data_IF_542480038898
#
_entry.id   IF_542480038898
#
_cell.length_a   1.000
_cell.length_b   1.000
_cell.length_c   1.000
_cell.angle_alpha   90.00
_cell.angle_beta   90.00
_cell.angle_gamma   90.00
#
_symmetry.space_group_name_H-M   'P 1'
#
loop_
_entity.id
_entity.type
_entity.pdbx_description
1 polymer ?
#
# COMPACT_ATOMS: atom_id res chain seq x y z
N UNK A 1 -0.23 -7.12 26.10
CA UNK A 1 0.17 -5.84 25.67
C UNK A 1 0.20 -5.92 24.56
N UNK A 2 -0.84 -4.65 23.74
CA UNK A 2 -1.60 -5.22 22.67
C UNK A 2 -0.78 -4.26 21.52
N UNK A 3 -0.18 -5.02 20.51
CA UNK A 3 0.82 -4.13 19.80
C UNK A 3 -0.06 -3.98 18.21
N UNK A 4 -1.21 -3.96 18.48
CA UNK A 4 -2.40 -3.66 17.25
C UNK A 4 -2.24 -2.10 17.37
N UNK A 5 -1.57 -1.33 17.73
CA UNK A 5 -1.92 0.07 17.77
C UNK A 5 -0.94 0.90 17.09
N UNK A 6 0.17 0.22 16.42
CA UNK A 6 1.26 1.00 16.11
C UNK A 6 1.04 1.34 14.02
N UNK A 7 0.50 0.29 13.59
CA UNK A 7 0.21 0.30 12.67
C UNK A 7 -1.39 0.84 11.82
N UNK A 8 -2.18 1.16 13.21
CA UNK A 8 -3.16 2.61 13.14
C UNK A 8 -2.54 3.71 13.18
N UNK A 9 -1.46 4.07 13.30
CA UNK A 9 -0.98 5.22 12.96
C UNK A 9 -0.48 5.79 12.20
N UNK A 10 0.08 4.80 11.29
CA UNK A 10 0.81 4.58 10.29
C UNK A 10 -0.17 4.78 8.79
N UNK A 11 -1.23 4.47 8.83
CA UNK A 11 -2.37 4.19 8.26
C UNK A 11 -3.49 5.40 8.58
N UNK A 12 -3.30 6.40 9.22
CA UNK A 12 -3.64 7.65 9.11
C UNK A 12 -4.62 7.85 8.02
N UNK A 13 -5.94 7.98 8.27
CA UNK A 13 -6.48 8.28 6.81
C UNK A 13 -6.41 9.64 6.40
N UNK A 14 -5.70 10.63 7.57
CA UNK A 14 -5.66 11.77 6.81
C UNK A 14 -4.24 12.09 5.75
N UNK A 15 -3.45 11.13 5.36
CA UNK A 15 -2.29 10.80 4.55
C UNK A 15 -2.23 9.86 3.76
N UNK A 16 -3.48 9.59 2.01
CA UNK A 16 -3.45 8.47 1.57
C UNK A 16 -3.17 8.21 0.53
N UNK A 17 -1.15 8.86 0.47
CA UNK A 17 0.35 8.89 -0.72
C UNK A 17 0.94 7.32 0.00
N UNK A 18 0.17 6.56 -0.62
CA UNK A 18 0.62 5.00 -0.25
C UNK A 18 1.24 4.37 -1.62
N UNK A 19 2.96 4.91 -1.47
CA UNK A 19 3.69 4.46 -2.60
C UNK A 19 3.87 2.56 -2.87
N UNK A 20 4.52 2.70 -3.77
CA UNK A 20 4.62 1.36 -3.92
C UNK A 20 6.03 0.65 -3.50
N UNK A 21 6.52 1.27 -2.81
CA UNK A 21 8.08 0.98 -1.94
C UNK A 21 7.74 0.56 -0.41
N UNK A 22 7.06 1.65 -0.39
CA UNK A 22 5.62 1.12 1.51
C UNK A 22 5.01 0.30 1.38
N UNK A 23 4.29 -0.31 -0.07
CA UNK A 23 3.59 -1.54 -0.09
C UNK A 23 4.45 -2.74 -0.04
N UNK A 24 5.89 -2.66 -1.04
CA UNK A 24 6.27 -3.83 -0.85
C UNK A 24 6.97 -4.03 0.33
N UNK A 25 7.62 -2.78 1.18
CA UNK A 25 8.56 -3.39 2.33
C UNK A 25 7.76 -3.56 3.07
N UNK A 26 6.12 -3.50 3.05
CA UNK A 26 4.95 -4.03 4.30
C UNK A 26 4.86 -5.07 4.16
N UNK A 27 4.21 -6.06 2.76
CA UNK A 27 4.04 -7.23 2.33
C UNK A 27 5.25 -8.03 2.14
N UNK A 28 6.22 -7.90 2.06
CA UNK A 28 7.89 -8.58 1.61
C UNK A 28 7.48 -9.56 0.03
N UNK A 29 6.52 -8.42 -0.98
CA UNK A 29 6.37 -8.99 -2.04
C UNK A 29 6.49 -8.06 -3.45
N UNK A 30 7.13 -8.28 -4.47
CA UNK A 30 7.84 -7.62 -5.51
C UNK A 30 6.51 -6.64 -6.30
N UNK A 31 6.98 -5.63 -6.65
CA UNK A 31 6.39 -4.81 -7.40
C UNK A 31 5.50 -5.03 -8.74
N UNK A 32 6.17 -6.36 -9.38
CA UNK A 32 5.36 -6.53 -10.45
C UNK A 32 4.72 -7.50 -9.90
N UNK A 33 3.91 -7.97 -8.48
CA UNK A 33 2.79 -9.29 -8.29
C UNK A 33 1.77 -7.85 -8.08
N UNK A 34 2.06 -6.84 -7.29
CA UNK A 34 1.21 -5.98 -7.35
C UNK A 34 0.63 -4.86 -8.74
N UNK A 35 1.96 -4.85 -9.66
CA UNK A 35 1.06 -4.57 -11.01
C UNK A 35 0.50 -5.40 -11.66
N UNK A 36 0.60 -7.00 -11.74
CA UNK A 36 0.06 -8.01 -11.83
C UNK A 36 -2.07 -7.52 -11.11
N UNK A 37 -2.22 -7.29 -10.14
CA UNK A 37 -3.02 -7.26 -9.52
C UNK A 37 -3.46 -5.63 -9.81
N UNK A 38 -2.99 -5.02 -10.06
CA UNK A 38 -3.80 -3.70 -10.78
C UNK A 38 -4.20 -3.79 -12.36
N UNK A 39 -3.31 -4.82 -12.92
CA UNK A 39 -3.99 -5.46 -14.19
C UNK A 39 -5.39 -6.04 -14.32
N UNK A 40 -5.25 -6.91 -13.24
CA UNK A 40 -6.32 -7.83 -12.86
C UNK A 40 -7.68 -7.09 -12.29
N UNK A 41 -7.58 -5.62 -11.99
CA UNK A 41 -8.49 -4.83 -11.57
C UNK A 41 -8.68 -5.72 -9.69
N UNK A 42 -7.73 -6.05 -9.26
CA UNK A 42 -7.63 -6.64 -7.77
C UNK A 42 -7.14 -5.87 -6.82
N UNK A 43 -6.20 -4.63 -7.34
CA UNK A 43 -5.60 -3.86 -6.80
C UNK A 43 -5.58 -2.11 -7.36
N UNK A 44 -5.98 -1.28 -6.38
CA UNK A 44 -6.40 -0.21 -6.62
C UNK A 44 -5.21 0.44 -7.73
N UNK A 45 -5.75 1.31 -8.86
CA UNK A 45 -4.91 1.98 -9.73
C UNK A 45 -3.97 3.22 -9.34
N UNK A 46 -2.87 3.42 -9.77
CA UNK A 46 -2.15 4.53 -9.05
C UNK A 46 -2.68 5.79 -9.34
N UNK A 47 -2.77 6.59 -8.82
CA UNK A 47 -2.95 7.89 -8.45
C UNK A 47 -2.20 9.01 -9.33
N UNK A 48 -2.56 9.26 -10.28
CA UNK A 48 -1.50 10.42 -11.10
C UNK A 48 -2.11 11.91 -10.19
N UNK A 49 -1.10 12.42 -10.37
CA UNK A 49 -0.99 14.28 -9.55
C UNK A 49 -0.52 14.35 -10.64
N UNK A 50 -1.47 15.17 -11.66
CA UNK A 50 -0.97 16.23 -12.48
C UNK A 50 0.19 15.85 -13.74
#
# INVERSE_FOLDING_TARGET
MNNSSHLASLLSTDDPLIDMAFITTCTGMTDKWFYKLIGDGLFPKPIKLG
#
